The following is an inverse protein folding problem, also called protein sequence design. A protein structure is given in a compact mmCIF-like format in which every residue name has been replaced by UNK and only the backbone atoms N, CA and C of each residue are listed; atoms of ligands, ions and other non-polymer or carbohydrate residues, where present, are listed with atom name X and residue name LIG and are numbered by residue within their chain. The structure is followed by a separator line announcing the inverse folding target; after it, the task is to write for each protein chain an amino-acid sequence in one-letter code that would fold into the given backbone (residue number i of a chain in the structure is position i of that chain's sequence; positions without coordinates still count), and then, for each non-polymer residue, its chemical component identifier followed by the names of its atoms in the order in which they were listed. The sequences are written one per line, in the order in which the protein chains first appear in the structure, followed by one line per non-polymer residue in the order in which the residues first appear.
data_IF_809194946656
#
_entry.id   IF_809194946656
#
_cell.length_a   1.000
_cell.length_b   1.000
_cell.length_c   1.000
_cell.angle_alpha   90.00
_cell.angle_beta   90.00
_cell.angle_gamma   90.00
#
_symmetry.space_group_name_H-M   'P 1'
#
loop_
_entity.id
_entity.type
_entity.pdbx_description
1 polymer ?
#
# COMPACT_ATOMS: atom_id res chain seq x y z
N UNK A 1 -4.61 -41.51 -13.79
CA UNK A 1 -3.50 -41.13 -13.51
C UNK A 1 -3.65 -39.44 -14.57
N UNK A 2 -4.16 -38.43 -13.42
CA UNK A 2 -4.17 -37.10 -13.68
C UNK A 2 -3.35 -36.41 -13.86
N UNK A 3 -3.21 -35.85 -14.85
CA UNK A 3 -1.92 -34.27 -15.30
C UNK A 3 -2.43 -33.28 -14.43
N UNK A 4 -2.09 -32.72 -13.37
CA UNK A 4 -2.30 -31.35 -13.00
C UNK A 4 -1.17 -30.63 -14.14
N UNK A 5 -2.28 -29.59 -14.50
CA UNK A 5 -1.47 -28.33 -15.36
C UNK A 5 -0.94 -27.78 -14.77
N UNK A 6 0.39 -27.20 -14.44
CA UNK A 6 1.31 -26.03 -14.22
C UNK A 6 0.42 -24.75 -14.37
N UNK A 7 0.04 -23.87 -13.11
CA UNK A 7 -0.70 -23.11 -13.14
C UNK A 7 -0.11 -22.18 -13.94
N UNK A 8 -0.97 -21.18 -14.70
CA UNK A 8 -0.39 -20.38 -15.43
C UNK A 8 0.34 -18.99 -15.21
N UNK A 9 1.83 -19.33 -15.67
CA UNK A 9 2.76 -17.89 -14.90
C UNK A 9 2.23 -16.47 -15.04
N UNK A 10 0.82 -16.50 -15.33
CA UNK A 10 0.43 -14.75 -14.46
C UNK A 10 0.53 -14.48 -13.27
N UNK A 11 0.79 -15.02 -12.08
CA UNK A 11 0.96 -14.46 -10.77
C UNK A 11 2.36 -14.30 -10.48
N UNK A 12 3.11 -14.01 -11.28
CA UNK A 12 4.73 -13.63 -11.67
C UNK A 12 5.08 -12.32 -12.10
N UNK A 13 4.23 -11.98 -12.92
CA UNK A 13 4.52 -10.37 -14.03
C UNK A 13 3.35 -9.20 -13.16
N UNK A 14 4.44 -8.28 -12.63
CA UNK A 14 3.62 -7.25 -12.10
C UNK A 14 2.33 -6.72 -13.03
N UNK A 15 1.35 -6.29 -12.30
CA UNK A 15 0.02 -5.69 -13.31
C UNK A 15 0.42 -4.19 -12.78
N UNK A 16 1.08 -3.54 -12.55
CA UNK A 16 0.62 -1.23 -12.05
C UNK A 16 1.40 -0.89 -10.85
N UNK A 17 0.95 -0.20 -10.75
CA UNK A 17 0.96 0.27 -9.22
C UNK A 17 -0.92 1.00 -9.34
N UNK A 18 -1.45 0.59 -7.97
CA UNK A 18 -2.61 1.22 -7.99
C UNK A 18 -2.77 3.11 -7.41
N UNK A 19 -3.34 3.10 -8.83
CA UNK A 19 -3.56 4.83 -8.66
C UNK A 19 -4.58 5.11 -8.00
N UNK A 20 -4.99 6.04 -6.63
CA UNK A 20 -5.89 6.72 -6.15
C UNK A 20 -6.01 8.32 -6.54
N UNK A 21 -6.87 8.27 -7.19
CA UNK A 21 -7.53 9.95 -8.19
C UNK A 21 -8.64 10.67 -6.92
N UNK A 22 -8.10 11.86 -7.14
CA UNK A 22 -8.52 12.93 -6.15
C UNK A 22 -9.39 14.00 -6.67
N UNK A 23 -10.63 14.66 -6.70
CA UNK A 23 -10.92 15.44 -7.13
C UNK A 23 -10.07 16.79 -6.43
N UNK A 24 -9.20 16.74 -5.52
CA UNK A 24 -8.45 18.38 -4.49
C UNK A 24 -7.12 18.32 -5.07
N UNK A 25 -6.52 19.05 -4.91
CA UNK A 25 -5.09 18.89 -5.24
C UNK A 25 -4.45 18.65 -4.26
N UNK A 26 -5.02 18.05 -2.97
CA UNK A 26 -4.50 18.16 -1.32
C UNK A 26 -4.60 16.26 -1.07
N UNK A 27 -4.96 15.54 -2.31
CA UNK A 27 -5.71 14.78 -1.92
C UNK A 27 -6.68 14.14 -1.11
N UNK A 28 -7.43 15.36 -1.31
CA UNK A 28 -9.12 14.97 -0.05
C UNK A 28 -10.11 14.67 -1.62
N UNK A 29 -11.18 13.98 -0.90
CA UNK A 29 -11.97 13.40 -1.91
C UNK A 29 -11.78 12.30 -3.04
N UNK A 30 -11.41 11.36 -2.52
CA UNK A 30 -10.62 10.13 -3.04
C UNK A 30 -12.31 10.05 -4.25
N UNK A 31 -11.89 9.62 -5.46
CA UNK A 31 -13.05 9.72 -6.61
C UNK A 31 -13.09 8.24 -7.06
N UNK A 32 -11.84 8.01 -7.76
CA UNK A 32 -11.07 6.42 -8.28
C UNK A 32 -10.31 5.63 -7.89
N UNK A 33 -10.27 4.88 -7.61
CA UNK A 33 -8.96 3.93 -7.71
C UNK A 33 -8.67 2.92 -8.94
N UNK A 34 -7.07 2.62 -9.28
CA UNK A 34 -7.34 1.75 -10.82
C UNK A 34 -5.88 1.18 -10.63
N UNK A 35 -5.03 0.12 -10.83
CA UNK A 35 -4.03 -0.32 -11.18
C UNK A 35 -3.25 -0.24 -12.85
N UNK A 36 -2.12 0.26 -12.72
CA UNK A 36 -1.39 0.68 -14.23
C UNK A 36 -0.37 1.44 -13.69
N UNK A 37 0.01 1.41 -15.12
CA UNK A 37 1.60 2.44 -15.45
C UNK A 37 1.20 3.41 -15.37
N UNK A 38 2.79 4.37 -14.70
CA UNK A 38 2.18 5.77 -14.90
C UNK A 38 2.69 6.30 -16.52
N UNK A 39 2.01 6.34 -17.22
CA UNK A 39 2.22 7.28 -18.18
C UNK A 39 1.23 7.75 -19.04
N UNK A 40 1.04 8.98 -19.12
CA UNK A 40 -0.50 9.86 -19.23
C UNK A 40 -0.05 11.44 -19.59
N UNK A 41 -0.90 11.45 -20.50
CA UNK A 41 -1.10 12.84 -21.14
C UNK A 41 -2.45 13.37 -21.46
N UNK A 42 -2.84 13.71 -20.19
CA UNK A 42 -4.33 14.31 -20.45
C UNK A 42 -4.55 15.94 -21.50
N UNK A 43 -3.74 16.51 -21.63
CA UNK A 43 -3.87 17.67 -22.00
C UNK A 43 -4.55 18.72 -21.21
N UNK A 44 -5.24 19.62 -21.88
CA UNK A 44 -6.51 20.16 -21.13
C UNK A 44 -8.32 19.43 -20.46
N UNK A 45 -7.60 18.15 -20.08
CA UNK A 45 -8.89 16.96 -20.12
C UNK A 45 -8.78 16.61 -19.03
N UNK A 46 -9.33 15.26 -18.52
CA UNK A 46 -9.89 15.02 -17.18
C UNK A 46 -9.34 13.65 -16.88
N UNK A 47 -8.72 13.43 -16.34
CA UNK A 47 -8.33 11.72 -15.53
C UNK A 47 -9.09 10.86 -15.89
N UNK A 48 -10.42 10.94 -15.63
CA UNK A 48 -11.23 10.10 -15.34
C UNK A 48 -12.66 10.97 -15.32
N UNK A 49 -14.04 10.25 -15.64
CA UNK A 49 -15.01 10.60 -15.55
C UNK A 49 -15.68 11.17 -14.18
N UNK A 50 -15.95 12.59 -14.22
CA UNK A 50 -16.20 12.46 -12.82
C UNK A 50 -15.34 13.73 -12.03
N UNK A 51 -14.07 13.41 -12.49
CA UNK A 51 -12.98 14.54 -11.86
C UNK A 51 -12.62 15.82 -13.05
N UNK A 52 -12.52 17.05 -12.17
CA UNK A 52 -12.23 18.13 -13.21
C UNK A 52 -11.15 18.44 -13.31
N UNK A 53 -11.25 18.57 -15.08
CA UNK A 53 -9.82 18.57 -15.74
C UNK A 53 -8.45 19.30 -15.28
N UNK A 54 -8.92 20.56 -14.07
CA UNK A 54 -8.03 21.29 -13.20
C UNK A 54 -8.45 20.83 -11.76
N UNK A 55 -7.31 21.38 -11.04
CA UNK A 55 -7.16 21.35 -9.39
C UNK A 55 -6.97 19.84 -8.78
N UNK A 56 -7.01 18.67 -9.45
CA UNK A 56 -6.91 17.14 -9.22
C UNK A 56 -5.54 16.72 -8.18
N UNK A 57 -5.41 15.25 -7.99
CA UNK A 57 -4.55 15.03 -7.50
C UNK A 57 -4.36 13.30 -7.64
N UNK A 58 -3.00 13.05 -8.09
CA UNK A 58 -3.30 11.13 -8.10
C UNK A 58 -1.54 10.82 -7.17
N UNK A 59 -2.35 10.10 -6.62
CA UNK A 59 -1.09 9.06 -5.80
C UNK A 59 -1.11 7.71 -6.59
N UNK A 60 -0.21 7.08 -6.80
CA UNK A 60 0.25 5.80 -7.27
C UNK A 60 0.96 5.11 -6.49
N UNK A 61 0.26 4.01 -5.52
CA UNK A 61 1.59 3.04 -4.54
C UNK A 61 1.63 1.45 -4.94
N UNK A 62 2.35 1.08 -5.10
CA UNK A 62 2.79 -0.26 -5.26
C UNK A 62 4.55 -0.70 -4.73
N UNK A 63 4.94 -1.58 -5.82
CA UNK A 63 6.34 -2.00 -5.30
C UNK A 63 7.08 -1.86 -7.34
N UNK A 64 8.53 -1.74 -7.04
CA UNK A 64 8.88 -2.20 -8.48
C UNK A 64 9.94 -3.13 -8.13
N UNK A 65 9.88 -3.85 -8.84
CA UNK A 65 11.37 -5.40 -9.31
C UNK A 65 12.38 -4.64 -10.34
N UNK A 66 13.52 -4.40 -10.43
CA UNK A 66 14.35 -4.31 -11.02
C UNK A 66 14.84 -5.42 -11.59
N UNK A 67 14.94 -5.77 -12.95
CA UNK A 67 15.77 -7.03 -13.71
C UNK A 67 17.33 -6.90 -13.32
N UNK A 68 18.14 -5.87 -12.87
CA UNK A 68 19.30 -5.83 -12.78
C UNK A 68 19.85 -5.39 -11.36
N UNK A 69 20.57 -5.93 -11.08
CA UNK A 69 21.61 -4.98 -9.12
C UNK A 69 22.79 -3.81 -9.96
N UNK A 70 21.69 -2.56 -10.47
CA UNK A 70 22.70 -1.90 -10.67
C UNK A 70 21.97 -0.22 -9.91
N UNK A 71 22.75 1.23 -10.45
CA UNK A 71 22.04 2.01 -9.95
C UNK A 71 21.23 2.56 -11.29
N UNK A 72 20.32 2.35 -10.64
CA UNK A 72 19.16 2.91 -11.48
C UNK A 72 18.67 4.49 -11.47
N UNK A 73 18.09 5.12 -12.59
CA UNK A 73 18.14 6.73 -12.73
C UNK A 73 16.63 6.49 -13.08
N UNK A 74 15.39 7.21 -12.23
CA UNK A 74 14.03 7.45 -12.30
C UNK A 74 14.12 8.62 -12.90
N UNK A 75 12.75 8.51 -13.74
CA UNK A 75 12.27 10.22 -14.51
C UNK A 75 11.59 9.91 -14.51
N UNK A 76 10.46 11.70 -13.74
CA UNK A 76 9.31 11.72 -13.99
C UNK A 76 9.73 13.32 -14.90
N UNK A 77 8.32 12.74 -15.52
CA UNK A 77 8.00 14.08 -16.60
C UNK A 77 6.75 14.95 -16.25
N UNK A 78 6.37 16.24 -15.96
CA UNK A 78 5.19 16.00 -15.45
C UNK A 78 4.72 17.33 -15.49
N UNK A 79 3.94 17.73 -15.43
CA UNK A 79 2.94 19.25 -15.70
C UNK A 79 1.71 18.76 -14.73
N UNK A 80 1.36 19.19 -13.57
CA UNK A 80 2.07 20.29 -12.52
C UNK A 80 3.48 19.06 -11.67
N UNK A 81 2.88 19.54 -10.01
CA UNK A 81 4.12 19.10 -9.00
C UNK A 81 3.89 17.44 -8.80
N UNK A 82 5.38 17.32 -9.03
CA UNK A 82 5.38 15.85 -8.75
C UNK A 82 6.48 15.36 -7.45
N UNK A 83 6.10 14.38 -6.22
CA UNK A 83 7.32 13.54 -5.77
C UNK A 83 7.23 12.07 -6.11
N UNK A 84 8.25 11.60 -5.80
CA UNK A 84 8.66 10.01 -6.10
C UNK A 84 9.28 9.80 -4.85
N UNK A 85 9.27 8.57 -4.40
CA UNK A 85 9.49 8.01 -3.11
C UNK A 85 9.53 6.66 -3.57
N UNK A 86 11.24 6.07 -3.14
CA UNK A 86 11.33 4.44 -3.77
C UNK A 86 12.10 3.96 -2.58
N UNK A 87 12.32 3.08 -2.11
CA UNK A 87 12.38 2.09 -0.96
C UNK A 87 12.34 3.62 0.31
N UNK A 88 11.11 4.03 0.39
CA UNK A 88 11.24 5.03 1.40
C UNK A 88 11.71 6.25 0.95
N UNK A 89 12.56 6.67 0.57
CA UNK A 89 13.88 7.48 0.22
C UNK A 89 12.62 8.52 -0.89
N UNK A 90 12.87 9.89 -0.71
CA UNK A 90 12.39 10.84 -1.36
C UNK A 90 13.70 11.34 -2.46
N UNK A 91 13.08 10.82 -3.49
CA UNK A 91 14.34 10.68 -4.68
C UNK A 91 13.86 12.27 -5.57
N UNK A 92 12.62 12.46 -5.75
CA UNK A 92 12.65 13.56 -6.65
C UNK A 92 11.26 14.16 -5.93
N UNK A 93 11.37 15.71 -5.57
CA UNK A 93 10.55 16.47 -4.69
C UNK A 93 10.93 18.07 -5.45
N UNK A 94 9.64 18.24 -6.66
CA UNK A 94 9.32 19.11 -7.47
C UNK A 94 7.81 19.70 -7.40
N UNK A 95 7.27 20.07 -5.78
CA UNK A 95 5.89 20.21 -5.21
C UNK A 95 5.21 21.62 -5.88
N UNK A 96 5.91 22.05 -6.10
CA UNK A 96 5.68 23.66 -6.85
C UNK A 96 5.02 23.58 -8.57
N UNK A 97 3.62 24.17 -8.72
CA UNK A 97 3.22 24.67 -9.95
C UNK A 97 4.45 25.18 -10.66
N UNK A 98 4.31 23.89 -11.95
CA UNK A 98 5.31 24.19 -12.96
C UNK A 98 4.57 23.39 -14.45
N UNK A 99 5.24 24.10 -15.38
CA UNK A 99 5.27 23.47 -17.15
C UNK A 99 5.39 22.21 -17.41
N UNK A 100 5.46 21.82 -18.06
CA UNK A 100 6.03 20.08 -18.67
C UNK A 100 7.57 19.98 -18.10
N UNK A 101 8.37 19.32 -17.55
CA UNK A 101 9.15 19.34 -16.93
C UNK A 101 9.90 17.59 -16.18
N UNK A 102 10.99 17.63 -16.99
CA UNK A 102 11.74 16.56 -16.49
C UNK A 102 12.40 16.53 -15.31
N UNK A 103 12.67 15.86 -13.77
CA UNK A 103 12.92 15.41 -13.38
C UNK A 103 13.99 14.42 -13.25
N UNK A 104 15.02 13.96 -12.47
CA UNK A 104 15.38 12.53 -12.30
C UNK A 104 16.65 12.35 -11.07
N UNK A 105 16.57 11.05 -10.97
CA UNK A 105 17.12 10.91 -9.21
C UNK A 105 17.83 9.25 -9.33
N UNK A 106 18.81 8.87 -8.38
CA UNK A 106 19.36 7.77 -8.68
C UNK A 106 19.02 6.72 -7.49
N UNK A 107 19.26 5.33 -7.38
CA UNK A 107 18.73 4.72 -6.22
C UNK A 107 19.47 3.29 -6.52
N UNK A 108 20.55 2.32 -5.64
CA UNK A 108 21.04 1.51 -6.35
C UNK A 108 19.61 0.16 -5.87
N UNK A 109 19.71 -0.25 -6.81
CA UNK A 109 18.33 -1.15 -6.49
C UNK A 109 19.13 -2.81 -6.68
N UNK A 110 18.50 -3.63 -6.08
CA UNK A 110 19.23 -5.42 -6.42
C UNK A 110 17.98 -5.93 -7.41
N UNK A 111 18.43 -6.69 -8.44
CA UNK A 111 17.75 -8.01 -9.12
C UNK A 111 17.15 -8.50 -8.58
N UNK A 112 15.53 -8.65 -8.72
CA UNK A 112 14.32 -9.60 -7.98
C UNK A 112 14.40 -9.18 -7.14
N UNK A 113 14.63 -8.39 -6.32
CA UNK A 113 14.05 -7.35 -5.10
C UNK A 113 12.62 -6.60 -5.57
N UNK A 114 11.75 -7.03 -4.89
CA UNK A 114 10.80 -5.54 -4.86
C UNK A 114 11.15 -4.27 -3.71
N UNK A 115 10.94 -3.34 -4.30
CA UNK A 115 11.25 -2.02 -3.41
C UNK A 115 9.76 -0.87 -3.41
N UNK A 116 9.11 -0.40 -2.05
CA UNK A 116 8.26 0.86 -2.30
C UNK A 116 8.19 1.35 -3.47
N UNK A 117 7.69 1.65 -4.09
CA UNK A 117 7.14 2.96 -5.11
C UNK A 117 5.81 4.00 -4.30
N UNK A 118 5.81 5.32 -3.99
CA UNK A 118 5.40 6.47 -4.05
C UNK A 118 5.67 7.39 -5.07
N UNK A 119 4.34 7.42 -6.21
CA UNK A 119 4.28 8.85 -7.21
C UNK A 119 3.24 9.57 -6.62
N UNK A 120 3.57 10.58 -6.22
CA UNK A 120 2.58 11.29 -5.95
C UNK A 120 2.41 12.30 -6.86
N UNK A 121 1.42 13.35 -7.37
CA UNK A 121 1.21 14.57 -8.70
C UNK A 121 -0.16 15.05 -8.32
N UNK A 122 0.18 16.46 -8.89
CA UNK A 122 -1.24 16.92 -8.82
C UNK A 122 -1.04 18.05 -9.95
N UNK A 123 -2.68 18.51 -10.46
CA UNK A 123 -2.59 19.55 -11.48
C UNK A 123 -3.62 20.54 -10.87
N UNK A 124 -2.83 21.97 -10.89
CA UNK A 124 -3.43 23.20 -10.56
C UNK A 124 -4.49 23.94 -11.47
N UNK A 125 -4.21 23.59 -12.58
CA UNK A 125 -4.70 24.36 -14.14
C UNK A 125 -3.69 24.15 -15.12
N UNK A 126 -5.05 24.05 -16.33
CA UNK A 126 -3.76 23.73 -17.95
C UNK A 126 -3.77 22.68 -18.24
N UNK A 127 -2.93 21.89 -18.77
CA UNK A 127 -2.35 20.93 -19.07
C UNK A 127 -1.90 19.89 -18.66
N UNK A 128 -2.15 19.00 -18.23
CA UNK A 128 -2.12 18.04 -17.45
C UNK A 128 -1.10 16.40 -17.69
N UNK A 129 0.10 16.37 -17.48
CA UNK A 129 1.00 15.05 -17.44
C UNK A 129 1.94 14.71 -16.90
N UNK A 130 2.03 12.90 -17.08
CA UNK A 130 2.64 12.41 -15.70
C UNK A 130 3.23 11.46 -16.25
N UNK A 131 4.73 11.01 -16.43
CA UNK A 131 5.29 10.02 -16.95
C UNK A 131 6.48 9.32 -16.20
N UNK A 132 6.63 8.15 -15.60
CA UNK A 132 7.78 7.29 -14.94
C UNK A 132 8.29 6.61 -15.94
N UNK A 133 9.57 7.05 -15.76
CA UNK A 133 10.66 6.71 -16.68
C UNK A 133 11.97 5.65 -15.64
N UNK A 134 12.81 4.55 -15.94
CA UNK A 134 13.65 4.58 -15.39
C UNK A 134 14.99 4.47 -16.46
N UNK A 135 16.22 4.01 -16.48
CA UNK A 135 16.97 3.73 -17.04
C UNK A 135 18.07 3.45 -16.00
N UNK A 136 19.10 2.43 -16.58
CA UNK A 136 20.38 1.82 -15.79
C UNK A 136 21.49 1.03 -16.82
N UNK A 137 22.59 0.77 -16.26
CA UNK A 137 23.76 0.36 -17.32
C UNK A 137 23.22 -0.65 -18.49
N UNK A 138 22.43 -1.34 -18.05
CA UNK A 138 21.80 -2.51 -18.99
C UNK A 138 20.16 -2.29 -19.32
N UNK A 139 19.42 -1.42 -18.81
CA UNK A 139 17.75 -1.09 -19.18
C UNK A 139 18.11 0.43 -19.58
N UNK A 140 18.14 -0.08 -20.78
CA UNK A 140 17.62 1.07 -21.63
C UNK A 140 16.09 1.98 -20.77
N UNK A 141 16.20 3.84 -21.33
CA UNK A 141 15.47 4.00 -20.76
C UNK A 141 14.06 3.43 -21.60
N UNK A 142 12.88 3.59 -20.59
CA UNK A 142 11.85 3.18 -21.30
C UNK A 142 10.69 3.88 -19.67
N UNK A 143 9.46 3.90 -19.88
CA UNK A 143 8.32 3.56 -18.65
C UNK A 143 8.47 2.29 -18.14
N UNK A 144 8.33 2.94 -17.12
CA UNK A 144 8.15 1.26 -16.02
C UNK A 144 7.28 0.51 -16.45
N UNK A 145 7.14 -0.73 -17.11
CA UNK A 145 6.36 -1.82 -17.63
C UNK A 145 5.76 -2.13 -16.50
N UNK A 146 4.10 -2.23 -16.88
CA UNK A 146 3.60 -2.72 -15.60
C UNK A 146 3.69 -3.96 -14.91
N UNK A 147 4.56 -5.03 -16.02
CA UNK A 147 5.41 -6.23 -15.58
C UNK A 147 6.36 -6.15 -14.39
N UNK A 148 6.89 -4.88 -14.10
CA UNK A 148 7.34 -4.35 -13.56
C UNK A 148 6.95 -3.94 -12.29
N UNK A 149 6.14 -3.33 -11.98
CA UNK A 149 5.38 -2.90 -10.98
C UNK A 149 4.22 -3.66 -10.84
N UNK A 150 3.98 -3.89 -9.40
CA UNK A 150 3.15 -4.75 -8.47
C UNK A 150 2.43 -4.20 -8.10
N UNK A 151 1.39 -4.21 -8.16
CA UNK A 151 -0.05 -3.60 -6.88
C UNK A 151 0.40 -4.12 -5.21
N UNK A 152 0.31 -3.15 -4.73
CA UNK A 152 0.28 -3.57 -3.25
C UNK A 152 -1.16 -3.59 -3.09
N UNK A 153 -1.84 -4.46 -2.83
CA UNK A 153 -3.30 -4.46 -2.45
C UNK A 153 -3.59 -3.76 -0.93
N UNK A 154 -3.98 -2.70 -1.21
CA UNK A 154 -4.48 -1.99 0.28
C UNK A 154 -4.98 -2.82 1.23
N UNK A 155 -4.56 -2.65 2.41
CA UNK A 155 -4.43 -3.37 3.24
C UNK A 155 -2.97 -4.18 4.21
N UNK A 156 -3.90 -5.35 4.90
CA UNK A 156 -2.26 -5.72 5.62
C UNK A 156 -2.47 -7.36 5.18
N UNK A 157 -1.05 -7.95 5.29
CA UNK A 157 -1.39 -9.76 4.58
C UNK A 157 -1.70 -10.12 5.93
N UNK A 158 -2.72 -10.71 6.18
CA UNK A 158 -3.01 -11.56 6.93
C UNK A 158 -2.86 -13.25 7.35
N UNK A 159 -1.69 -13.91 7.90
CA UNK A 159 -1.58 -14.88 8.08
C UNK A 159 -2.82 -15.76 9.05
N UNK A 160 -3.44 -16.55 8.72
CA UNK A 160 -4.01 -17.16 9.67
C UNK A 160 -3.97 -18.38 9.91
N UNK A 161 -3.68 -18.84 11.27
CA UNK A 161 -3.63 -20.15 11.74
C UNK A 161 -3.98 -20.72 12.61
N UNK A 162 -4.34 -21.67 12.90
CA UNK A 162 -4.94 -23.10 14.01
C UNK A 162 -4.45 -23.88 14.78
N UNK A 163 -4.94 -23.49 16.25
CA UNK A 163 -3.97 -24.90 16.39
C UNK A 163 -4.33 -26.46 16.28
N UNK A 164 -4.81 -26.46 14.78
CA UNK A 164 -5.13 -28.11 14.44
C UNK A 164 -4.45 -28.11 13.22
N UNK A 165 -3.46 -27.23 13.07
CA UNK A 165 -3.02 -26.96 11.43
C UNK A 165 -3.41 -26.83 10.45
N UNK A 166 -4.72 -25.85 10.36
CA UNK A 166 -5.26 -25.60 9.22
C UNK A 166 -4.60 -23.92 9.38
N UNK A 167 -4.29 -23.31 8.13
CA UNK A 167 -3.47 -22.33 7.17
C UNK A 167 -4.05 -21.42 6.07
N UNK A 168 -4.18 -20.03 6.23
CA UNK A 168 -4.60 -19.81 4.83
C UNK A 168 -3.29 -18.14 5.05
N UNK A 169 -3.36 -17.54 3.93
CA UNK A 169 -2.90 -15.98 3.99
C UNK A 169 -3.81 -15.50 2.79
N UNK A 170 -4.33 -14.47 3.03
CA UNK A 170 -4.68 -13.58 2.10
C UNK A 170 -4.37 -11.98 2.50
N UNK A 171 -5.00 -10.90 1.56
CA UNK A 171 -4.54 -8.82 1.86
C UNK A 171 -6.42 -9.20 2.56
N UNK A 172 -5.58 -8.46 3.61
CA UNK A 172 -7.35 -7.84 4.13
C UNK A 172 -7.37 -6.34 4.08
N UNK A 173 -8.07 -5.58 3.19
CA UNK A 173 -8.27 -4.48 2.87
C UNK A 173 -8.52 -3.25 3.82
N UNK A 174 -9.16 -4.20 5.35
CA UNK A 174 -9.02 -3.31 6.68
C UNK A 174 -9.23 -4.91 7.86
N UNK A 175 -8.70 -4.46 8.88
CA UNK A 175 -8.40 -5.52 10.30
C UNK A 175 -10.13 -4.75 10.46
N UNK A 176 -11.43 -5.81 10.16
CA UNK A 176 -12.63 -4.96 10.53
C UNK A 176 -13.96 -6.22 10.43
N UNK A 177 -13.54 -6.87 11.39
CA UNK A 177 -14.11 -8.55 11.16
C UNK A 177 -14.85 -9.05 12.63
N UNK A 178 -16.05 -9.20 12.48
CA UNK A 178 -16.78 -9.90 13.10
C UNK A 178 -17.40 -11.08 12.42
N UNK A 179 -16.32 -12.34 12.54
CA UNK A 179 -17.05 -13.55 12.38
C UNK A 179 -18.22 -14.34 12.98
N UNK A 180 -18.85 -13.78 13.86
CA UNK A 180 -19.35 -14.10 15.12
C UNK A 180 -18.77 -15.71 15.86
N UNK A 181 -19.64 -16.87 15.39
CA UNK A 181 -19.32 -18.11 15.55
C UNK A 181 -18.73 -18.70 14.54
N UNK A 182 -18.67 -18.19 13.33
CA UNK A 182 -18.19 -18.52 12.04
C UNK A 182 -16.92 -18.87 12.03
N UNK A 183 -16.00 -19.87 11.24
CA UNK A 183 -14.81 -19.48 10.68
C UNK A 183 -14.08 -18.12 10.09
N UNK A 184 -12.90 -17.78 9.99
CA UNK A 184 -12.13 -16.81 9.24
C UNK A 184 -11.82 -17.04 8.17
N UNK A 185 -11.49 -18.25 8.10
CA UNK A 185 -11.25 -18.77 6.15
C UNK A 185 -11.32 -20.29 6.36
N UNK A 186 -12.30 -20.92 4.99
CA UNK A 186 -12.62 -21.91 4.68
C UNK A 186 -11.76 -23.34 5.39
N UNK A 187 -10.35 -22.96 5.40
CA UNK A 187 -8.96 -23.79 5.82
C UNK A 187 -8.62 -23.39 7.18
N UNK A 188 -9.35 -22.49 8.12
CA UNK A 188 -9.01 -22.38 9.30
C UNK A 188 -10.46 -22.76 10.48
N UNK A 189 -10.00 -23.09 11.35
CA UNK A 189 -11.39 -23.34 12.18
C UNK A 189 -11.97 -22.54 12.95
N UNK A 190 -12.89 -22.98 13.80
CA UNK A 190 -13.76 -22.12 14.06
C UNK A 190 -13.43 -20.88 15.39
N UNK A 191 -12.73 -22.03 16.26
CA UNK A 191 -11.74 -21.53 16.92
C UNK A 191 -10.47 -21.90 17.33
N UNK A 192 -9.71 -21.16 18.67
CA UNK A 192 -8.45 -21.76 18.59
C UNK A 192 -7.70 -21.37 17.25
N UNK A 193 -7.72 -20.31 16.89
CA UNK A 193 -6.61 -20.04 15.71
C UNK A 193 -6.34 -18.32 16.07
N UNK A 194 -5.52 -17.94 15.73
CA UNK A 194 -4.52 -16.71 15.59
C UNK A 194 -4.22 -15.93 14.23
N UNK A 195 -5.06 -14.80 14.32
CA UNK A 195 -4.15 -14.07 12.70
C UNK A 195 -2.78 -13.02 12.76
N UNK A 196 -1.92 -12.97 12.19
CA UNK A 196 -0.97 -12.28 12.24
C UNK A 196 -0.87 -10.87 10.84
N UNK A 197 -1.57 -9.80 11.49
CA UNK A 197 -1.65 -8.72 9.84
C UNK A 197 -0.36 -8.22 10.07
N UNK A 198 0.35 -7.97 8.64
CA UNK A 198 1.69 -7.19 8.69
C UNK A 198 1.42 -6.36 7.27
N UNK A 199 1.81 -5.65 7.48
CA UNK A 199 2.02 -4.34 6.49
C UNK A 199 2.38 -3.10 6.90
N UNK A 200 1.71 -1.74 6.48
CA UNK A 200 2.59 -0.25 6.88
C UNK A 200 1.25 0.30 7.07
N UNK A 201 1.54 1.58 7.48
CA UNK A 201 0.52 2.90 7.55
C UNK A 201 1.47 3.94 7.37
N UNK A 202 1.05 4.93 6.37
CA UNK A 202 1.80 6.13 6.52
C UNK A 202 0.97 7.35 7.05
N UNK A 203 1.42 8.23 8.12
CA UNK A 203 0.93 9.01 9.00
C UNK A 203 0.70 10.35 7.75
N UNK A 204 0.14 10.56 7.51
CA UNK A 204 -0.58 12.08 6.61
C UNK A 204 0.20 13.46 7.42
N UNK A 205 0.02 13.15 8.80
CA UNK A 205 0.47 14.30 9.71
C UNK A 205 1.56 13.99 10.40
N UNK A 206 2.38 15.18 11.19
CA UNK A 206 3.12 14.94 12.03
C UNK A 206 2.50 14.94 13.27
N UNK A 207 1.95 13.89 14.10
CA UNK A 207 1.32 14.23 15.17
C UNK A 207 1.01 13.20 15.85
N UNK A 208 0.17 12.82 17.01
CA UNK A 208 0.15 11.70 18.10
C UNK A 208 -1.08 11.44 17.30
N UNK A 209 -1.07 10.25 16.82
CA UNK A 209 -1.94 9.17 16.68
C UNK A 209 -3.02 8.10 17.40
N UNK A 210 -4.28 8.21 17.91
CA UNK A 210 -4.82 7.55 18.45
C UNK A 210 -4.54 6.08 17.70
N UNK A 211 -4.34 4.83 18.21
CA UNK A 211 -4.68 4.10 17.81
C UNK A 211 -5.70 2.96 18.82
N UNK A 212 -6.65 2.55 17.72
CA UNK A 212 -7.29 1.38 18.54
C UNK A 212 -7.55 0.06 18.35
N UNK A 213 -7.53 -1.12 19.38
CA UNK A 213 -8.03 -2.29 18.90
C UNK A 213 -9.47 -2.88 19.82
N UNK A 214 -10.44 -3.08 18.81
CA UNK A 214 -11.48 -3.72 19.95
C UNK A 214 -11.35 -4.98 19.51
N UNK A 215 -11.75 -5.89 20.11
CA UNK A 215 -11.46 -7.81 19.74
C UNK A 215 -12.00 -7.83 21.15
N UNK A 216 -12.41 -9.83 20.57
CA UNK A 216 -12.80 -11.22 20.81
C UNK A 216 -12.04 -12.10 20.95
N UNK A 217 -11.20 -12.56 21.52
CA UNK A 217 -10.52 -12.42 22.53
C UNK A 217 -9.23 -11.62 22.64
N UNK A 218 -7.99 -11.97 22.79
CA UNK A 218 -6.72 -11.04 22.90
C UNK A 218 -6.23 -10.32 21.09
N UNK A 219 -5.47 -9.06 21.42
CA UNK A 219 -5.27 -8.82 21.05
C UNK A 219 -3.71 -7.72 20.97
N UNK A 220 -2.43 -7.64 20.13
CA UNK A 220 -1.57 -7.12 20.23
C UNK A 220 -1.42 -5.88 19.09
N UNK A 221 -0.79 -4.80 18.95
CA UNK A 221 -0.06 -3.97 18.03
C UNK A 221 1.60 -3.25 18.29
N UNK A 222 2.14 -3.59 16.83
CA UNK A 222 3.11 -3.06 16.81
C UNK A 222 3.21 -2.04 16.04
N UNK A 223 3.66 -1.05 15.64
CA UNK A 223 3.98 0.95 14.82
C UNK A 223 5.38 1.05 14.93
N UNK A 224 5.95 0.54 13.86
CA UNK A 224 7.61 1.06 13.39
C UNK A 224 8.26 -0.19 14.65
N UNK A 225 7.88 -1.14 14.43
CA UNK A 225 8.95 -2.00 15.40
C UNK A 225 8.60 -2.30 17.19
N UNK A 226 7.93 -1.07 17.62
CA UNK A 226 7.50 -0.47 19.04
C UNK A 226 6.12 -1.16 19.43
N UNK A 227 5.81 -1.99 20.36
CA UNK A 227 4.80 -2.15 21.16
C UNK A 227 3.87 -1.50 21.57
N UNK A 228 2.72 -1.15 20.66
CA UNK A 228 2.05 -0.05 20.90
C UNK A 228 0.80 -0.42 22.10
N UNK A 229 -0.03 -1.31 21.96
CA UNK A 229 -1.05 -2.08 22.28
C UNK A 229 -1.10 -3.88 22.82
N UNK A 230 -0.90 -4.02 23.92
CA UNK A 230 -0.14 -5.35 24.55
C UNK A 230 -2.03 -5.86 25.32
N UNK A 231 -2.70 -6.53 24.58
CA UNK A 231 -3.41 -6.76 25.77
C UNK A 231 -4.18 -8.54 25.18
N UNK A 232 -2.74 -8.90 25.83
CA UNK A 232 -2.78 -10.79 24.90
C UNK A 232 -3.16 -11.63 26.09
N UNK A 233 -4.74 -11.31 26.48
CA UNK A 233 -5.50 -12.31 27.57
C UNK A 233 -6.88 -12.54 26.81
N UNK A 234 -7.42 -13.46 27.39
CA UNK A 234 -8.54 -14.22 26.81
C UNK A 234 -9.53 -13.60 27.67
N UNK A 235 -10.79 -12.37 27.26
CA UNK A 235 -11.56 -11.60 27.70
C UNK A 235 -12.58 -11.73 26.46
N UNK A 236 -13.97 -11.11 27.05
CA UNK A 236 -15.15 -10.77 26.01
C UNK A 236 -14.74 -9.26 25.38
N UNK A 237 -15.53 -9.62 23.64
CA UNK A 237 -15.37 -7.95 23.15
C UNK A 237 -14.59 -6.53 24.51
N UNK A 238 -13.40 -6.22 24.39
CA UNK A 238 -12.74 -4.85 24.80
C UNK A 238 -12.00 -4.30 23.69
N UNK A 239 -12.18 -2.75 24.31
CA UNK A 239 -11.43 -2.35 23.34
C UNK A 239 -10.47 -1.35 24.08
N UNK A 240 -8.85 -1.45 23.48
CA UNK A 240 -7.78 -1.05 23.97
C UNK A 240 -7.67 0.50 23.04
N UNK A 241 -6.86 2.10 23.88
CA UNK A 241 -6.71 2.66 23.03
C UNK A 241 -5.01 3.36 23.50
N UNK A 242 -4.36 3.22 22.28
CA UNK A 242 -2.82 3.77 23.00
C UNK A 242 -2.74 5.00 21.59
N UNK A 243 -1.84 5.55 22.37
CA UNK A 243 -1.10 6.94 21.39
C UNK A 243 0.44 6.89 20.60
N UNK A 244 0.83 7.33 19.74
CA UNK A 244 2.12 7.20 19.19
C UNK A 244 2.38 8.31 18.30
N UNK A 245 3.20 9.00 18.67
CA UNK A 245 3.85 9.83 17.53
C UNK A 245 4.28 9.22 16.64
N UNK A 246 3.68 9.80 15.26
CA UNK A 246 3.71 9.82 14.20
C UNK A 246 4.47 10.89 13.04
N UNK A 247 5.25 10.49 12.18
CA UNK A 247 5.88 12.00 11.53
C UNK A 247 5.19 11.87 10.08
N UNK A 248 4.66 13.11 9.33
CA UNK A 248 3.96 12.79 7.92
C UNK A 248 4.99 12.59 6.76
N UNK A 249 3.95 11.90 5.92
CA UNK A 249 5.16 11.29 4.75
C UNK A 249 5.50 10.11 4.73
N UNK A 250 6.41 9.45 6.39
CA UNK A 250 7.04 8.40 6.87
C UNK A 250 5.57 7.53 7.06
N UNK A 251 6.48 5.75 6.49
CA UNK A 251 5.61 4.68 6.54
C UNK A 251 6.03 4.28 7.87
N UNK A 252 5.69 3.48 8.29
CA UNK A 252 5.86 2.70 9.66
C UNK A 252 5.13 0.94 9.11
N UNK A 253 6.16 0.18 9.87
CA UNK A 253 5.04 -1.50 9.70
C UNK A 253 4.33 -1.36 10.82
N UNK A 254 3.75 -2.15 10.60
CA UNK A 254 2.45 -2.37 11.59
C UNK A 254 2.55 -3.96 11.32
N UNK A 255 2.37 -4.49 12.80
CA UNK A 255 1.85 -5.98 12.85
C UNK A 255 0.55 -6.06 14.05
N UNK A 256 -0.57 -6.37 13.66
CA UNK A 256 -1.29 -6.69 14.66
C UNK A 256 -1.35 -8.31 14.29
N UNK A 257 -1.48 -8.65 16.04
CA UNK A 257 -1.93 -9.87 16.27
C UNK A 257 -3.00 -9.56 16.86
N UNK A 258 -3.41 -10.93 16.52
CA UNK A 258 -5.10 -11.62 17.24
C UNK A 258 -5.38 -12.61 17.45
N UNK A 259 -5.87 -13.48 18.69
CA UNK A 259 -6.36 -14.93 18.48
C UNK A 259 -7.65 -14.30 19.36
N UNK A 260 -8.19 -16.24 18.87
CA UNK A 260 -9.77 -16.40 19.30
C UNK A 260 -9.37 -17.85 20.16
N UNK A 261 -9.45 -18.05 21.50
CA UNK A 261 -9.40 -19.18 21.92
C UNK A 261 -10.69 -20.24 21.62
N UNK A 262 -12.09 -19.64 22.06
CA UNK A 262 -13.46 -19.81 22.21
C UNK A 262 -13.98 -18.86 21.97
N UNK A 263 -15.37 -19.34 21.17
CA UNK A 263 -17.13 -18.88 21.14
C UNK A 263 -16.75 -17.33 20.27
N UNK A 264 -17.14 -16.04 20.11
CA UNK A 264 -17.30 -15.25 19.39
C UNK A 264 -16.05 -14.39 19.13
N UNK A 265 -15.31 -14.76 17.39
CA UNK A 265 -14.53 -13.89 16.74
C UNK A 265 -14.76 -12.57 16.13
N UNK A 266 -14.59 -11.56 17.04
CA UNK A 266 -14.35 -10.13 16.41
C UNK A 266 -13.01 -9.67 16.64
N UNK A 267 -12.53 -8.75 15.55
CA UNK A 267 -11.06 -7.69 16.02
C UNK A 267 -11.63 -6.63 14.67
N UNK A 268 -11.40 -5.35 15.30
CA UNK A 268 -11.90 -4.24 14.54
C UNK A 268 -10.25 -3.47 15.01
N UNK A 269 -9.47 -2.66 13.63
CA UNK A 269 -8.57 -1.86 14.50
C UNK A 269 -8.64 -0.63 13.24
N UNK A 270 -8.23 -0.08 14.48
CA UNK A 270 -8.42 1.69 13.93
C UNK A 270 -7.41 3.38 14.45
N UNK A 271 -7.51 3.83 13.66
CA UNK A 271 -6.34 4.76 13.97
C UNK A 271 -6.76 6.08 13.38
N UNK A 272 -6.00 7.67 14.07
CA UNK A 272 -7.14 8.88 14.14
C UNK A 272 -6.23 9.05 14.49
#
# INVERSE_FOLDING_TARGET
MLFERLEQRELLAGDGLVGQYFHNVDFTGLAIERTEAVSFDWGAGSPAAGIDPDAFSVRWLGQVESSYSETYTFYTTSNQGVRLWVDGKLLIDNWQPHDAEEDSATIALTAGARYDVRLEYYEQFGSAEIRLEWSSASQTRQVIPATQLYSSPHGLLGDYNDAFGGHASRVDGAIDFDWGIARPHPNVAVDQFEVHWTGQIRADFSESYAFSITSDEGARLWVGGELVIDDWQAHATHTVVAAKQLEAGKWYDVRVEYFDATGNAEVTFQWS
#
